data_IF_254091251050
#
_entry.id   IF_254091251050
#
_cell.length_a   1.000
_cell.length_b   1.000
_cell.length_c   1.000
_cell.angle_alpha   90.00
_cell.angle_beta   90.00
_cell.angle_gamma   90.00
#
_symmetry.space_group_name_H-M   'P 1'
#
loop_
_entity.id
_entity.type
_entity.pdbx_description
1 polymer ?
#
# COMPACT_ATOMS: atom_id res chain seq x y z
N UNK A 1 22.24 25.95 -12.04
CA UNK A 1 22.54 25.02 -13.32
C UNK A 1 21.81 24.03 -12.87
N UNK A 2 20.41 23.45 -13.51
CA UNK A 2 20.29 22.29 -13.13
C UNK A 2 21.11 21.07 -14.31
N UNK A 3 21.11 21.07 -13.51
CA UNK A 3 22.86 19.44 -14.25
C UNK A 3 21.80 17.96 -14.53
N UNK A 4 21.34 17.65 -15.63
CA UNK A 4 20.07 16.66 -15.44
C UNK A 4 20.79 14.95 -15.08
N UNK A 5 20.59 14.52 -14.29
CA UNK A 5 20.74 13.51 -13.58
C UNK A 5 21.51 12.15 -14.45
N UNK A 6 22.85 12.13 -15.00
CA UNK A 6 23.27 11.21 -15.84
C UNK A 6 23.37 9.71 -15.18
N UNK A 7 22.73 8.78 -15.26
CA UNK A 7 22.74 7.67 -15.02
C UNK A 7 23.74 6.71 -16.04
N UNK A 8 24.21 6.95 -17.23
CA UNK A 8 24.77 6.08 -17.75
C UNK A 8 25.81 5.27 -17.51
N UNK A 9 25.88 4.55 -17.10
CA UNK A 9 26.63 3.38 -17.28
C UNK A 9 26.88 2.81 -15.71
N UNK A 10 25.40 2.95 -14.95
CA UNK A 10 25.12 2.77 -13.54
C UNK A 10 25.02 1.09 -13.94
N UNK A 11 25.33 -0.06 -13.44
CA UNK A 11 25.25 -1.06 -13.39
C UNK A 11 24.30 -1.43 -12.57
N UNK A 12 23.07 -1.88 -13.23
CA UNK A 12 21.37 -1.84 -12.70
C UNK A 12 21.83 -3.65 -12.62
N UNK A 13 20.86 -4.17 -11.42
CA UNK A 13 20.15 -5.73 -11.63
C UNK A 13 19.38 -6.12 -12.21
N UNK A 14 19.14 -7.22 -13.25
CA UNK A 14 18.01 -7.39 -14.10
C UNK A 14 16.70 -8.06 -13.33
N UNK A 15 16.92 -8.67 -12.03
CA UNK A 15 16.03 -9.50 -11.69
C UNK A 15 16.31 -9.81 -10.53
N UNK A 16 15.45 -9.77 -9.15
CA UNK A 16 16.03 -10.40 -7.31
C UNK A 16 15.14 -11.79 -7.83
N UNK A 17 16.14 -12.98 -7.46
CA UNK A 17 15.90 -14.40 -7.66
C UNK A 17 15.76 -14.25 -6.27
N UNK A 18 14.45 -15.07 -5.97
CA UNK A 18 13.91 -15.45 -4.79
C UNK A 18 14.35 -17.30 -4.33
N UNK A 19 14.62 -17.98 -3.50
CA UNK A 19 14.78 -19.01 -3.39
C UNK A 19 13.82 -19.48 -2.03
N UNK A 20 12.79 -20.25 -1.79
CA UNK A 20 11.82 -20.69 -0.81
C UNK A 20 12.70 -21.51 0.04
N UNK A 21 12.71 -21.18 1.23
CA UNK A 21 13.18 -22.70 2.36
C UNK A 21 12.05 -23.41 2.12
N UNK A 22 12.72 -24.87 2.37
CA UNK A 22 11.70 -25.85 2.26
C UNK A 22 11.14 -26.04 3.66
N UNK A 23 11.79 -26.02 4.57
CA UNK A 23 11.81 -26.26 5.64
C UNK A 23 10.49 -25.46 6.62
N UNK A 24 10.15 -24.00 5.86
CA UNK A 24 9.29 -22.83 5.89
C UNK A 24 8.86 -22.54 5.11
N UNK A 25 7.63 -22.49 4.69
CA UNK A 25 7.06 -21.80 3.41
C UNK A 25 6.96 -20.11 3.92
N UNK A 26 7.21 -19.79 5.49
CA UNK A 26 6.80 -18.64 6.09
C UNK A 26 8.48 -17.76 5.46
N UNK A 27 9.56 -18.83 5.14
CA UNK A 27 10.94 -18.24 4.87
C UNK A 27 11.19 -18.18 3.90
N UNK A 28 12.02 -16.96 3.04
CA UNK A 28 12.46 -16.66 1.69
C UNK A 28 13.92 -16.08 1.70
N UNK A 29 14.56 -16.48 0.75
CA UNK A 29 16.00 -16.15 0.47
C UNK A 29 15.68 -15.03 -0.59
N UNK A 30 16.26 -13.44 -0.94
CA UNK A 30 16.14 -12.64 -1.95
C UNK A 30 17.54 -12.56 -2.56
N UNK A 31 17.97 -12.50 -3.42
CA UNK A 31 19.29 -12.51 -3.67
C UNK A 31 19.07 -11.33 -4.99
N UNK A 32 19.65 -10.39 -4.78
CA UNK A 32 19.76 -8.83 -5.98
C UNK A 32 21.28 -8.66 -6.44
N UNK A 33 21.89 -9.02 -7.49
CA UNK A 33 22.98 -8.78 -8.15
C UNK A 33 23.09 -8.67 -9.67
N UNK A 34 24.03 -7.97 -10.36
CA UNK A 34 25.13 -6.98 -9.62
C UNK A 34 24.55 -5.93 -8.96
N UNK A 35 25.27 -5.49 -8.13
CA UNK A 35 24.89 -4.04 -7.42
C UNK A 35 26.64 -3.30 -7.04
N UNK A 36 26.53 -1.72 -7.61
CA UNK A 36 27.79 -1.83 -7.39
C UNK A 36 27.95 -1.36 -6.39
N UNK A 37 29.53 -1.51 -5.87
CA UNK A 37 29.84 -1.40 -4.58
C UNK A 37 29.21 -0.21 -3.57
N UNK A 38 29.11 -0.63 -2.32
CA UNK A 38 28.49 -0.19 -0.96
C UNK A 38 26.92 -0.27 -1.35
N UNK A 39 26.36 -0.34 -2.48
CA UNK A 39 24.88 -0.26 -2.83
C UNK A 39 24.19 -1.58 -1.75
N UNK A 40 24.47 -2.71 -2.20
CA UNK A 40 24.10 -3.70 -1.11
C UNK A 40 23.97 -3.53 0.33
N UNK A 41 25.07 -2.90 0.98
CA UNK A 41 24.61 -2.98 2.60
C UNK A 41 23.48 -1.68 2.44
N UNK A 42 23.83 -0.38 1.69
CA UNK A 42 22.33 0.58 1.75
C UNK A 42 21.16 0.04 1.26
N UNK A 43 21.16 -0.64 0.47
CA UNK A 43 19.98 -1.30 0.20
C UNK A 43 19.33 -2.12 1.46
N UNK A 44 20.46 -3.02 1.39
CA UNK A 44 20.00 -4.46 2.70
C UNK A 44 19.81 -3.78 3.88
N UNK A 45 20.63 -2.44 4.49
CA UNK A 45 20.03 -2.36 5.79
C UNK A 45 19.03 -1.60 5.79
N UNK A 46 18.17 -0.55 4.73
CA UNK A 46 17.20 0.36 4.65
C UNK A 46 15.86 -1.01 4.38
N UNK A 47 16.19 -1.86 3.44
CA UNK A 47 14.74 -2.88 3.44
C UNK A 47 14.97 -3.58 4.67
N UNK A 48 15.93 -3.89 5.59
CA UNK A 48 15.72 -4.74 6.86
C UNK A 48 15.04 -3.96 7.61
N UNK A 49 15.77 -2.76 7.77
CA UNK A 49 14.50 -2.01 8.92
C UNK A 49 13.03 -1.73 8.78
N UNK A 50 12.82 -1.81 6.76
CA UNK A 50 11.54 -1.39 6.70
C UNK A 50 10.62 -2.88 7.05
N UNK A 51 11.06 -3.48 6.63
CA UNK A 51 10.55 -5.06 6.71
C UNK A 51 10.29 -5.26 8.70
N UNK A 52 11.55 -4.64 9.46
CA UNK A 52 11.17 -5.01 11.14
C UNK A 52 10.11 -3.70 11.62
N UNK A 53 9.96 -2.99 10.96
CA UNK A 53 9.36 -1.75 11.34
C UNK A 53 8.12 -0.91 10.84
N UNK A 54 8.12 -0.91 9.67
CA UNK A 54 7.24 -0.39 8.80
C UNK A 54 5.53 -1.14 8.08
N UNK A 55 5.51 -2.13 8.20
CA UNK A 55 4.66 -3.27 7.85
C UNK A 55 3.21 -2.49 8.99
N UNK A 56 1.82 -2.87 8.11
CA UNK A 56 0.83 -2.86 9.12
C UNK A 56 0.55 -4.49 8.90
N UNK A 57 -0.43 -4.96 10.02
CA UNK A 57 -0.41 -6.12 10.60
C UNK A 57 -1.54 -5.62 11.24
N UNK A 58 -2.25 -6.79 11.89
CA UNK A 58 -3.32 -6.87 12.50
C UNK A 58 -3.13 -7.49 14.78
N UNK A 59 -3.33 -7.42 15.13
CA UNK A 59 -3.21 -8.04 16.68
C UNK A 59 -4.00 -7.27 17.37
N UNK A 60 -4.06 -7.83 18.84
CA UNK A 60 -4.90 -7.96 20.04
C UNK A 60 -4.28 -6.79 20.52
N UNK A 61 -5.02 -6.11 20.23
CA UNK A 61 -5.21 -4.64 21.35
C UNK A 61 -5.65 -4.33 22.78
N UNK A 62 -6.72 -5.25 23.15
CA UNK A 62 -7.30 -5.29 24.83
C UNK A 62 -8.02 -6.88 24.48
N UNK A 63 -8.15 -7.05 25.48
CA UNK A 63 -9.60 -8.13 25.90
C UNK A 63 -10.02 -7.87 27.18
N UNK A 64 -11.28 -8.90 26.98
CA UNK A 64 -12.00 -9.12 28.39
C UNK A 64 -12.45 -10.07 28.54
N UNK A 65 -12.40 -10.71 29.92
CA UNK A 65 -12.71 -12.04 29.97
C UNK A 65 -13.14 -12.09 31.54
N UNK A 66 -14.39 -13.21 31.53
CA UNK A 66 -14.62 -13.15 32.64
C UNK A 66 -14.06 -13.19 34.06
N UNK A 67 -14.20 -12.55 34.81
CA UNK A 67 -13.67 -12.41 36.18
C UNK A 67 -12.46 -12.00 35.84
N UNK A 68 -11.67 -11.56 35.20
CA UNK A 68 -10.91 -10.90 35.06
C UNK A 68 -11.02 -9.35 35.17
N UNK A 69 -10.07 -8.43 36.06
CA UNK A 69 -10.42 -6.92 36.79
C UNK A 69 -9.32 -6.21 36.27
N UNK A 70 -8.17 -6.61 36.36
CA UNK A 70 -6.67 -5.91 36.28
C UNK A 70 -6.02 -7.40 35.85
N UNK A 71 -4.49 -7.34 34.90
CA UNK A 71 -3.55 -7.95 34.81
C UNK A 71 -2.94 -9.29 35.57
N UNK A 72 -2.91 -8.45 36.92
CA UNK A 72 -2.52 -9.08 38.10
C UNK A 72 -3.13 -9.82 38.95
N UNK A 73 -3.93 -10.66 38.56
CA UNK A 73 -4.47 -11.30 39.32
C UNK A 73 -4.83 -12.99 38.64
N UNK A 74 -5.13 -14.05 39.74
CA UNK A 74 -5.72 -15.32 39.08
C UNK A 74 -6.59 -15.18 38.22
N UNK A 75 -7.37 -16.37 37.82
CA UNK A 75 -8.78 -16.37 37.82
C UNK A 75 -9.02 -17.95 38.14
N UNK A 76 -10.12 -17.82 39.27
CA UNK A 76 -10.32 -18.76 39.83
C UNK A 76 -11.27 -20.35 38.61
N UNK A 77 -10.66 -21.44 38.48
CA UNK A 77 -11.09 -22.38 38.05
C UNK A 77 -10.75 -22.18 36.19
N UNK A 78 -8.90 -21.29 36.24
CA UNK A 78 -8.26 -21.03 35.15
C UNK A 78 -6.68 -21.56 35.37
N UNK A 79 -5.88 -22.16 35.19
CA UNK A 79 -4.82 -22.91 35.09
C UNK A 79 -3.46 -21.84 35.26
N UNK A 80 -3.91 -20.57 34.37
CA UNK A 80 -2.76 -19.90 33.83
C UNK A 80 -3.09 -18.60 34.55
N UNK A 81 -2.55 -17.78 35.19
CA UNK A 81 -2.90 -16.26 35.70
C UNK A 81 -2.97 -15.34 34.44
N UNK A 82 -3.31 -14.36 34.42
CA UNK A 82 -3.99 -13.32 33.54
C UNK A 82 -2.50 -12.83 32.76
N UNK A 83 -1.00 -12.59 33.23
CA UNK A 83 -0.06 -12.53 32.53
C UNK A 83 0.33 -13.70 31.84
N UNK A 84 0.03 -14.63 32.04
CA UNK A 84 0.22 -15.81 30.88
C UNK A 84 -0.40 -15.93 29.96
N UNK A 85 -1.68 -15.17 29.95
CA UNK A 85 -2.81 -15.42 29.05
C UNK A 85 -2.50 -14.30 28.23
N UNK A 86 -1.96 -13.18 28.76
CA UNK A 86 -1.59 -12.01 28.15
C UNK A 86 -0.60 -12.47 27.18
N UNK A 87 0.28 -13.15 27.39
CA UNK A 87 1.85 -13.10 26.62
C UNK A 87 0.95 -14.43 25.60
N UNK A 88 0.51 -15.01 25.67
CA UNK A 88 -0.25 -16.29 25.22
C UNK A 88 -1.60 -15.65 23.89
N UNK A 89 -2.05 -14.10 24.54
CA UNK A 89 -2.50 -13.51 23.25
C UNK A 89 -1.61 -13.04 22.25
N UNK A 90 -0.70 -12.65 22.80
CA UNK A 90 0.21 -11.50 22.66
C UNK A 90 1.02 -12.65 21.15
N UNK A 91 1.05 -14.07 21.20
CA UNK A 91 1.29 -14.75 20.33
C UNK A 91 0.26 -15.01 18.70
N UNK A 92 -1.08 -14.48 19.03
CA UNK A 92 -1.94 -14.70 18.50
C UNK A 92 -1.74 -14.16 17.22
N UNK A 93 -1.90 -15.15 16.11
CA UNK A 93 -1.48 -14.47 14.82
C UNK A 93 -3.16 -14.15 13.31
N UNK A 94 -3.34 -13.39 13.41
CA UNK A 94 -4.38 -12.91 12.62
C UNK A 94 -4.38 -12.14 11.78
N UNK A 95 -5.19 -12.28 10.59
CA UNK A 95 -5.53 -10.98 9.85
C UNK A 95 -7.17 -10.25 9.73
N UNK A 96 -7.22 -9.14 9.19
CA UNK A 96 -8.38 -8.60 8.89
C UNK A 96 -8.33 -8.47 7.50
N UNK A 97 -9.76 -7.95 7.28
CA UNK A 97 -9.94 -7.35 5.69
C UNK A 97 -9.42 -6.25 6.23
N UNK A 98 -9.06 -6.10 4.05
CA UNK A 98 -8.79 -5.19 3.81
C UNK A 98 -9.68 -3.46 4.42
N UNK A 99 -10.48 -3.88 4.02
CA UNK A 99 -11.65 -2.75 4.50
C UNK A 99 -12.31 -2.45 6.12
N UNK A 100 -11.37 -3.37 6.84
CA UNK A 100 -11.84 -3.60 8.14
C UNK A 100 -10.40 -3.32 9.22
N UNK A 101 -10.59 -1.99 9.97
CA UNK A 101 -9.82 -1.83 10.49
C UNK A 101 -9.43 -2.24 12.75
N UNK A 102 -10.64 -2.56 12.47
CA UNK A 102 -10.82 -2.82 14.12
C UNK A 102 -12.27 -4.03 13.83
N UNK A 103 -12.13 -5.05 15.06
CA UNK A 103 -13.24 -5.74 15.05
C UNK A 103 -12.66 -6.28 16.31
N UNK A 104 -13.90 -7.13 17.00
CA UNK A 104 -14.47 -7.84 18.26
C UNK A 104 -14.65 -9.30 18.00
N UNK A 105 -13.51 -10.11 18.41
CA UNK A 105 -13.69 -11.46 18.37
C UNK A 105 -14.15 -12.29 19.62
N UNK A 106 -14.64 -13.19 19.94
CA UNK A 106 -15.83 -13.46 21.32
C UNK A 106 -15.07 -15.22 20.96
N UNK A 107 -15.23 -15.25 22.20
CA UNK A 107 -14.92 -16.53 22.96
C UNK A 107 -15.55 -17.02 23.71
N UNK A 108 -16.17 -18.50 23.46
CA UNK A 108 -16.80 -18.86 24.48
C UNK A 108 -16.60 -20.08 25.07
N UNK A 109 -16.82 -20.61 26.57
CA UNK A 109 -16.07 -21.89 26.53
C UNK A 109 -16.77 -22.53 27.74
N UNK A 110 -17.28 -23.85 27.95
CA UNK A 110 -18.49 -24.13 28.75
C UNK A 110 -17.75 -25.66 29.75
N UNK A 111 -16.62 -26.06 29.05
CA UNK A 111 -16.18 -27.48 29.34
C UNK A 111 -14.91 -27.47 29.94
N UNK A 112 -14.51 -28.02 30.79
CA UNK A 112 -13.03 -28.14 31.40
C UNK A 112 -12.01 -28.67 30.15
N UNK A 113 -11.15 -27.94 30.26
CA UNK A 113 -9.31 -27.94 28.99
C UNK A 113 -9.13 -27.18 28.55
N UNK A 114 -8.07 -27.40 27.91
CA UNK A 114 -7.33 -26.47 27.04
C UNK A 114 -8.19 -25.54 26.39
N UNK A 115 -8.48 -24.65 25.66
CA UNK A 115 -8.81 -23.40 24.92
C UNK A 115 -7.83 -22.88 24.12
N UNK A 116 -8.07 -23.14 22.88
CA UNK A 116 -7.51 -22.49 22.02
C UNK A 116 -7.85 -21.73 20.98
N UNK A 117 -6.62 -20.93 20.15
CA UNK A 117 -7.06 -20.14 19.08
C UNK A 117 -8.74 -20.50 18.34
N UNK A 118 -8.86 -21.77 18.02
CA UNK A 118 -9.68 -22.50 16.96
C UNK A 118 -11.15 -22.54 17.51
N UNK A 119 -11.20 -22.33 19.29
CA UNK A 119 -11.98 -21.59 20.07
C UNK A 119 -12.94 -20.30 19.89
N UNK A 120 -12.01 -19.95 19.26
CA UNK A 120 -12.40 -18.63 18.89
C UNK A 120 -13.95 -18.47 18.14
N UNK A 121 -14.99 -17.90 18.23
CA UNK A 121 -15.97 -17.44 17.03
C UNK A 121 -15.44 -17.33 15.95
N UNK A 122 -15.91 -17.79 14.55
CA UNK A 122 -15.88 -17.43 13.65
C UNK A 122 -16.41 -16.04 12.91
N UNK A 123 -15.10 -14.85 12.67
CA UNK A 123 -15.70 -13.90 12.20
C UNK A 123 -15.96 -13.23 10.88
N UNK A 124 -16.62 -12.77 9.98
CA UNK A 124 -16.99 -12.15 8.81
C UNK A 124 -15.86 -11.72 8.03
N UNK A 125 -15.16 -10.86 9.04
CA UNK A 125 -14.03 -10.19 8.87
C UNK A 125 -12.77 -10.22 9.38
N UNK A 126 -12.11 -11.50 9.66
CA UNK A 126 -11.05 -11.80 10.78
C UNK A 126 -10.78 -13.25 10.56
N UNK A 127 -9.16 -13.44 9.98
CA UNK A 127 -9.05 -15.05 9.84
C UNK A 127 -7.64 -15.29 10.59
N UNK A 128 -7.67 -16.35 11.74
CA UNK A 128 -6.79 -16.73 12.91
C UNK A 128 -5.85 -17.35 11.62
N UNK A 129 -4.44 -17.26 11.58
CA UNK A 129 -3.50 -18.09 11.17
C UNK A 129 -3.01 -19.56 11.66
N UNK A 130 -2.56 -19.35 13.08
CA UNK A 130 -2.34 -20.10 13.84
C UNK A 130 -3.85 -20.43 14.98
N UNK A 131 -4.45 -21.17 14.65
CA UNK A 131 -5.66 -21.85 15.38
C UNK A 131 -4.91 -23.15 16.73
N UNK A 132 -3.60 -23.39 16.36
CA UNK A 132 -3.18 -24.33 17.07
C UNK A 132 -3.25 -23.40 18.45
N UNK A 133 -2.54 -22.36 18.55
CA UNK A 133 -2.54 -21.15 19.72
C UNK A 133 -3.28 -21.49 20.98
N UNK A 134 -2.68 -22.09 21.77
CA UNK A 134 -3.23 -22.24 23.46
C UNK A 134 -3.22 -20.49 24.08
N UNK A 135 -4.54 -20.47 24.15
CA UNK A 135 -4.73 -19.54 25.21
C UNK A 135 -5.01 -19.51 26.78
N UNK A 136 -5.43 -20.19 27.17
CA UNK A 136 -5.63 -20.77 28.76
C UNK A 136 -6.53 -22.34 28.86
N UNK A 137 -6.39 -22.48 30.27
CA UNK A 137 -7.00 -23.85 30.24
C UNK A 137 -8.05 -24.23 31.59
N UNK A 138 -9.02 -24.24 31.64
CA UNK A 138 -10.28 -24.78 32.50
C UNK A 138 -9.87 -25.66 33.08
N UNK A 139 -9.71 -25.63 34.62
CA UNK A 139 -9.93 -26.81 35.43
C UNK A 139 -10.95 -27.41 35.72
N UNK A 140 -12.39 -27.01 36.17
CA UNK A 140 -13.77 -27.36 35.64
C UNK A 140 -14.47 -27.16 34.59
N UNK A 141 -15.93 -27.26 35.11
CA UNK A 141 -16.44 -27.08 34.17
C UNK A 141 -17.19 -25.81 34.13
N UNK A 142 -17.11 -24.70 33.60
CA UNK A 142 -17.23 -23.72 34.04
C UNK A 142 -17.78 -23.13 32.25
N UNK A 143 -18.74 -21.76 32.60
CA UNK A 143 -19.04 -21.14 31.23
C UNK A 143 -18.01 -19.76 31.89
N UNK A 144 -17.46 -19.51 30.59
CA UNK A 144 -16.39 -18.21 30.38
C UNK A 144 -16.66 -17.64 29.00
N UNK A 145 -16.95 -16.55 29.40
CA UNK A 145 -16.87 -15.77 27.92
C UNK A 145 -15.97 -14.81 27.90
N UNK A 146 -15.44 -14.30 26.88
CA UNK A 146 -14.36 -13.68 26.48
C UNK A 146 -14.59 -12.87 25.24
N UNK A 147 -13.95 -11.60 25.23
CA UNK A 147 -13.64 -10.57 24.15
C UNK A 147 -12.55 -10.51 23.81
N UNK A 148 -12.10 -10.09 22.53
CA UNK A 148 -10.28 -9.82 21.92
C UNK A 148 -10.83 -9.34 21.14
N UNK A 149 -9.76 -7.60 21.43
CA UNK A 149 -10.12 -6.56 20.39
C UNK A 149 -9.29 -6.54 19.61
N UNK A 150 -9.32 -6.39 18.24
CA UNK A 150 -8.40 -6.00 17.41
C UNK A 150 -8.69 -5.06 17.03
N UNK A 151 -6.91 -5.35 16.23
CA UNK A 151 -7.38 -3.41 14.84
C UNK A 151 -5.87 -3.53 14.05
N UNK A 152 -5.57 -2.79 13.39
CA UNK A 152 -4.50 -2.55 12.49
C UNK A 152 -3.67 -1.61 12.74
N UNK A 153 -2.36 -1.96 12.70
CA UNK A 153 -0.83 -1.01 13.35
C UNK A 153 -0.01 -1.30 12.07
N UNK A 154 0.99 -0.51 12.90
CA UNK A 154 2.33 -0.45 12.80
C UNK A 154 3.31 -0.94 13.83
N UNK A 155 4.24 -1.76 13.66
CA UNK A 155 5.46 -2.17 14.91
C UNK A 155 4.90 -2.18 16.15
N UNK A 156 5.43 -2.14 16.81
CA UNK A 156 4.90 -2.10 18.19
C UNK A 156 4.37 -1.36 18.99
N UNK A 157 3.45 -1.21 20.20
CA UNK A 157 2.32 -0.46 20.17
C UNK A 157 2.33 -0.96 21.93
N UNK A 158 2.74 0.16 23.01
CA UNK A 158 2.26 -0.14 24.09
C UNK A 158 0.76 -0.13 24.67
N UNK A 159 0.63 -0.74 25.62
CA UNK A 159 -0.82 -0.99 26.24
C UNK A 159 -1.38 0.90 26.42
N UNK A 160 -0.77 1.20 27.20
CA UNK A 160 -0.34 2.82 27.62
C UNK A 160 -1.22 3.83 26.53
N UNK A 161 -0.59 3.40 25.15
CA UNK A 161 -0.49 4.49 23.81
C UNK A 161 -1.66 4.12 23.25
N UNK A 162 -2.28 2.92 23.42
CA UNK A 162 -3.60 2.34 22.66
C UNK A 162 -5.23 3.78 23.35
N UNK A 163 -5.43 4.15 22.25
CA UNK A 163 -6.58 4.84 22.78
C UNK A 163 -8.09 4.61 24.01
N UNK A 164 -8.37 5.29 25.21
CA UNK A 164 -8.97 5.04 25.74
C UNK A 164 -10.71 5.44 25.02
N UNK A 165 -11.12 4.48 25.01
CA UNK A 165 -12.58 5.01 24.16
C UNK A 165 -13.71 5.15 25.60
N UNK A 166 -14.46 5.85 25.47
CA UNK A 166 -15.13 5.50 26.66
C UNK A 166 -16.17 4.81 26.44
N UNK A 167 -16.52 4.25 25.28
CA UNK A 167 -17.30 3.19 24.76
C UNK A 167 -16.77 1.59 25.16
N UNK A 168 -16.13 1.27 25.80
CA UNK A 168 -15.58 0.73 26.47
C UNK A 168 -15.76 -0.06 27.76
N UNK A 169 -16.26 -1.62 27.52
CA UNK A 169 -16.41 -1.77 29.44
C UNK A 169 -15.19 -1.50 30.31
N UNK A 170 -15.79 -1.40 31.65
CA UNK A 170 -13.92 -0.70 32.38
C UNK A 170 -13.55 -1.70 33.04
N UNK A 171 -14.15 -3.00 32.62
CA UNK A 171 -13.41 -4.33 32.68
C UNK A 171 -12.39 -4.89 31.40
N UNK A 172 -12.30 -4.19 30.44
CA UNK A 172 -11.62 -4.45 29.72
C UNK A 172 -9.69 -3.45 29.85
N UNK A 173 -9.10 -5.55 29.66
CA UNK A 173 -7.60 -4.85 29.90
C UNK A 173 -7.02 -4.40 28.32
N UNK A 174 -6.39 -3.67 28.52
CA UNK A 174 -5.27 -3.08 27.45
C UNK A 174 -3.99 -4.15 27.44
N UNK A 175 -2.97 -4.18 26.06
CA UNK A 175 -2.02 -5.16 26.21
C UNK A 175 -1.31 -4.56 24.76
N UNK A 176 0.10 -4.78 24.81
CA UNK A 176 0.79 -4.15 23.77
C UNK A 176 0.53 -5.08 22.79
N UNK A 177 0.48 -4.45 21.71
CA UNK A 177 0.57 -5.39 20.33
C UNK A 177 1.80 -5.19 19.68
N UNK A 178 2.21 -6.28 19.20
CA UNK A 178 3.10 -6.49 17.90
C UNK A 178 2.54 -6.81 16.51
N UNK A 179 2.26 -5.49 15.89
CA UNK A 179 1.59 -5.53 14.66
C UNK A 179 2.70 -5.95 13.60
N UNK A 180 3.73 -6.16 13.68
CA UNK A 180 4.75 -6.46 12.71
C UNK A 180 4.48 -7.91 12.38
N UNK A 181 3.92 -8.34 11.06
CA UNK A 181 4.07 -9.48 10.20
C UNK A 181 5.40 -10.24 10.21
N UNK A 182 6.87 -8.94 9.95
CA UNK A 182 7.87 -10.10 10.18
C UNK A 182 9.15 -10.62 11.38
N UNK A 183 8.83 -11.55 11.34
CA UNK A 183 9.52 -11.96 12.23
C UNK A 183 11.23 -12.00 12.84
N UNK A 184 11.93 -12.04 11.71
CA UNK A 184 13.12 -11.75 10.93
C UNK A 184 13.26 -11.27 10.16
N UNK A 185 14.84 -10.55 10.21
CA UNK A 185 14.62 -10.13 8.60
C UNK A 185 16.25 -9.95 9.09
N UNK A 186 16.92 -10.38 8.15
CA UNK A 186 19.02 -10.72 7.75
C UNK A 186 19.07 -9.95 6.49
N UNK A 187 20.15 -9.42 5.89
CA UNK A 187 20.82 -9.47 5.17
C UNK A 187 22.16 -9.71 4.81
N UNK A 188 22.96 -9.92 3.81
CA UNK A 188 24.67 -10.23 3.87
C UNK A 188 24.98 -9.75 2.66
N UNK A 189 26.07 -9.18 2.83
CA UNK A 189 26.96 -8.72 1.11
C UNK A 189 28.16 -9.30 0.69
N UNK A 190 28.08 -9.64 -0.21
CA UNK A 190 29.17 -10.60 -0.78
C UNK A 190 29.93 -9.70 -2.09
N UNK A 191 30.69 -10.53 -2.52
CA UNK A 191 31.55 -9.44 -4.09
C UNK A 191 30.58 -10.52 -4.99
N UNK A 192 30.59 -10.38 -6.18
CA UNK A 192 30.74 -10.63 -7.03
C UNK A 192 31.05 -10.55 -8.65
N UNK A 193 31.21 -11.11 -9.37
CA UNK A 193 32.31 -10.75 -10.81
C UNK A 193 30.82 -10.86 -11.85
N UNK A 194 31.24 -9.53 -12.74
CA UNK A 194 30.62 -9.41 -13.67
C UNK A 194 32.04 -9.02 -14.86
N UNK A 195 31.91 -9.80 -16.15
CA UNK A 195 32.68 -10.25 -16.38
C UNK A 195 34.05 -9.71 -16.13
N UNK A 196 34.99 -8.42 -16.54
CA UNK A 196 36.53 -8.79 -15.97
C UNK A 196 36.73 -8.02 -14.52
N UNK A 197 35.96 -7.41 -13.99
CA UNK A 197 35.38 -6.74 -12.74
C UNK A 197 35.00 -7.36 -11.37
N UNK A 198 35.31 -7.39 -10.15
CA UNK A 198 35.09 -8.79 -9.19
C UNK A 198 34.52 -7.34 -8.27
N UNK A 199 34.09 -6.62 -8.55
CA UNK A 199 34.14 -5.04 -7.50
C UNK A 199 32.84 -4.87 -7.05
N UNK A 200 31.69 -6.02 -7.22
CA UNK A 200 30.13 -5.50 -7.30
C UNK A 200 29.66 -6.46 -6.49
N UNK A 201 29.09 -5.65 -5.68
CA UNK A 201 27.86 -6.27 -4.17
C UNK A 201 26.58 -7.25 -5.21
N UNK A 202 26.74 -8.44 -3.98
CA UNK A 202 25.41 -9.17 -4.15
C UNK A 202 24.94 -9.30 -2.61
N UNK A 203 23.98 -8.59 -3.16
CA UNK A 203 22.90 -8.83 -1.55
C UNK A 203 21.96 -10.01 -1.65
N UNK A 204 21.60 -10.62 -0.62
CA UNK A 204 20.73 -11.66 -0.04
C UNK A 204 20.44 -11.28 1.11
N UNK A 205 19.19 -10.91 1.15
CA UNK A 205 18.06 -10.84 2.01
C UNK A 205 17.39 -12.09 2.91
N UNK A 206 17.21 -12.12 4.09
CA UNK A 206 16.44 -13.98 4.56
C UNK A 206 15.26 -12.92 5.08
N UNK A 207 14.57 -13.81 4.66
CA UNK A 207 12.98 -12.92 5.33
C UNK A 207 12.05 -13.92 5.89
N UNK A 208 11.92 -14.06 7.27
CA UNK A 208 10.96 -14.84 8.06
C UNK A 208 9.26 -14.11 8.35
N UNK A 209 8.11 -14.43 8.08
CA UNK A 209 7.07 -13.65 8.52
C UNK A 209 6.05 -15.04 9.03
N UNK A 210 5.47 -14.54 9.71
CA UNK A 210 4.29 -15.50 10.94
C UNK A 210 3.53 -15.73 10.00
N UNK A 211 3.29 -15.89 8.92
CA UNK A 211 2.21 -16.47 7.89
C UNK A 211 0.89 -15.69 7.39
N UNK A 212 0.67 -14.26 8.15
CA UNK A 212 -0.39 -13.28 6.88
C UNK A 212 0.00 -12.82 6.35
N UNK A 213 0.95 -12.68 6.05
CA UNK A 213 1.87 -12.07 4.47
C UNK A 213 2.79 -12.99 4.16
N UNK A 214 3.19 -13.22 2.58
CA UNK A 214 4.56 -13.70 2.13
C UNK A 214 5.55 -13.32 2.30
N UNK A 215 6.66 -14.02 2.28
CA UNK A 215 7.80 -13.30 2.07
C UNK A 215 8.26 -12.63 0.94
N UNK A 216 7.62 -12.67 -0.64
CA UNK A 216 7.50 -11.81 -1.15
C UNK A 216 6.79 -10.98 -1.00
N UNK A 217 5.43 -10.71 -0.54
CA UNK A 217 4.73 -9.58 -0.68
C UNK A 217 5.32 -8.20 0.62
N UNK A 218 5.69 -9.08 1.44
CA UNK A 218 7.05 -8.58 2.41
C UNK A 218 8.03 -7.64 2.21
N UNK A 219 8.76 -8.13 1.53
CA UNK A 219 9.70 -7.44 0.60
C UNK A 219 9.35 -6.51 -0.29
N UNK A 220 8.65 -6.69 -1.46
CA UNK A 220 7.71 -5.86 -2.20
C UNK A 220 6.70 -4.79 -1.55
N UNK A 221 6.49 -5.17 0.01
CA UNK A 221 5.63 -3.50 0.72
C UNK A 221 6.95 -2.86 1.27
N UNK A 222 7.72 -3.46 1.70
CA UNK A 222 8.86 -2.70 2.30
C UNK A 222 9.63 -1.87 1.19
N UNK A 223 9.87 -2.38 -0.51
CA UNK A 223 10.40 -1.65 -1.35
C UNK A 223 9.73 -0.83 -1.68
N UNK A 224 7.88 -0.54 -2.00
CA UNK A 224 7.18 0.47 -2.12
C UNK A 224 7.03 1.78 -1.07
N UNK A 225 7.34 1.01 0.02
CA UNK A 225 7.12 1.93 1.16
C UNK A 225 8.50 2.83 1.09
N UNK A 226 9.70 2.39 0.54
CA UNK A 226 10.95 2.68 0.66
C UNK A 226 11.03 3.80 -0.78
N UNK A 227 10.51 3.18 -1.77
CA UNK A 227 10.50 4.17 -3.05
C UNK A 227 9.38 5.18 -2.97
N UNK A 228 8.09 5.12 -1.89
CA UNK A 228 6.98 6.52 -1.84
C UNK A 228 7.90 7.39 -0.65
N UNK A 229 8.79 6.95 0.05
CA UNK A 229 9.43 8.28 0.47
C UNK A 229 10.76 8.71 0.00
N UNK A 230 11.24 8.01 -1.08
CA UNK A 230 12.58 8.75 -1.87
C UNK A 230 11.86 9.28 -3.13
N UNK A 231 10.67 9.49 -3.19
CA UNK A 231 9.70 10.33 -4.03
C UNK A 231 9.82 11.52 -3.49
N UNK A 232 9.36 12.08 -2.06
CA UNK A 232 9.22 13.44 -1.84
C UNK A 232 11.30 14.02 -2.02
N UNK A 233 12.16 13.71 -1.80
CA UNK A 233 13.47 13.61 -2.15
C UNK A 233 13.38 14.41 -3.68
N UNK A 234 12.85 13.06 -4.71
CA UNK A 234 13.20 12.96 -5.89
C UNK A 234 12.55 14.67 -6.72
N UNK A 235 11.26 14.83 -5.82
CA UNK A 235 10.25 15.69 -6.52
C UNK A 235 10.76 17.10 -5.48
N UNK A 236 11.18 16.86 -4.70
CA UNK A 236 11.87 18.18 -4.00
C UNK A 236 12.91 19.15 -4.74
N UNK A 237 14.06 17.88 -5.21
CA UNK A 237 15.06 18.46 -5.85
C UNK A 237 14.46 19.06 -7.75
N UNK A 238 13.36 18.78 -7.90
CA UNK A 238 13.01 19.04 -9.44
C UNK A 238 13.80 18.54 -10.59
N UNK A 239 14.59 17.44 -10.13
CA UNK A 239 15.29 17.06 -11.47
C UNK A 239 14.98 16.30 -12.39
N UNK A 240 14.21 16.31 -13.69
CA UNK A 240 14.28 15.78 -14.61
C UNK A 240 14.62 14.54 -14.66
N UNK A 241 14.11 13.72 -14.68
CA UNK A 241 14.87 12.17 -14.59
C UNK A 241 14.75 12.05 -16.28
N UNK A 242 15.84 11.99 -17.22
CA UNK A 242 15.72 11.55 -18.17
C UNK A 242 16.01 9.88 -17.77
N UNK A 243 14.43 9.11 -17.94
CA UNK A 243 14.60 7.95 -18.32
C UNK A 243 15.47 7.42 -19.39
N UNK A 244 16.30 6.34 -19.16
CA UNK A 244 17.16 5.51 -20.33
C UNK A 244 15.52 4.61 -20.61
N UNK A 245 15.08 4.76 -22.07
CA UNK A 245 14.13 3.99 -22.18
C UNK A 245 14.53 2.36 -21.82
N UNK A 246 13.20 2.23 -21.31
CA UNK A 246 13.17 0.72 -20.80
C UNK A 246 12.64 0.07 -22.42
N UNK A 247 13.21 -0.93 -22.98
CA UNK A 247 12.19 -1.48 -23.76
C UNK A 247 11.33 -1.67 -23.72
N UNK A 248 10.05 -1.17 -24.88
CA UNK A 248 8.72 -1.13 -24.61
C UNK A 248 8.07 -2.58 -24.14
N UNK A 249 7.62 -3.00 -23.09
CA UNK A 249 6.71 -4.06 -23.05
C UNK A 249 5.97 -3.86 -22.25
N UNK A 250 4.18 -3.77 -22.66
CA UNK A 250 3.19 -3.84 -21.87
C UNK A 250 2.14 -2.68 -21.34
N UNK A 251 1.23 -2.79 -22.50
CA UNK A 251 0.20 -1.32 -22.40
C UNK A 251 -0.24 -1.25 -20.99
N UNK A 252 -0.28 0.04 -20.69
CA UNK A 252 -1.02 0.56 -19.48
C UNK A 252 -2.25 0.50 -20.12
N UNK A 253 -3.15 -0.54 -19.23
CA UNK A 253 -4.85 -0.45 -19.45
C UNK A 253 -5.25 -0.20 -19.78
N UNK A 254 -6.40 0.11 -21.26
CA UNK A 254 -6.90 0.41 -21.90
C UNK A 254 -8.34 0.73 -21.50
N UNK A 255 -8.79 0.24 -20.14
CA UNK A 255 -9.77 0.46 -19.82
C UNK A 255 -10.32 2.11 -19.15
N UNK A 256 -9.52 2.83 -18.84
CA UNK A 256 -9.51 3.57 -17.91
C UNK A 256 -9.53 4.87 -18.75
N UNK A 257 -8.65 5.28 -19.25
CA UNK A 257 -8.92 5.83 -20.24
C UNK A 257 -9.87 6.21 -21.50
N UNK A 258 -10.20 4.75 -22.03
CA UNK A 258 -11.54 4.34 -23.11
C UNK A 258 -12.76 5.01 -22.64
N UNK A 259 -12.86 5.22 -21.56
CA UNK A 259 -13.89 5.07 -20.35
C UNK A 259 -14.42 6.79 -20.09
N UNK A 260 -13.22 7.54 -20.13
CA UNK A 260 -12.76 8.96 -19.83
C UNK A 260 -13.07 9.51 -21.63
N UNK A 261 -12.73 8.95 -22.54
CA UNK A 261 -12.68 9.78 -23.27
C UNK A 261 -14.16 9.60 -24.19
N UNK A 262 -14.56 8.39 -23.89
CA UNK A 262 -16.07 8.23 -24.20
C UNK A 262 -17.25 9.46 -23.67
N UNK A 263 -16.60 10.19 -22.40
CA UNK A 263 -17.30 10.85 -21.82
C UNK A 263 -17.96 12.28 -22.51
N UNK A 264 -19.27 12.27 -22.58
CA UNK A 264 -20.14 13.89 -23.35
C UNK A 264 -19.52 15.09 -22.82
N UNK A 265 -19.53 15.82 -23.56
CA UNK A 265 -19.04 17.36 -23.21
C UNK A 265 -20.14 18.21 -22.03
N UNK A 266 -20.93 17.48 -22.06
CA UNK A 266 -22.55 17.83 -21.37
C UNK A 266 -22.20 17.41 -19.71
N UNK A 267 -21.29 15.99 -19.71
CA UNK A 267 -21.06 16.03 -17.91
C UNK A 267 -19.57 16.81 -17.28
N UNK A 268 -19.47 17.16 -18.07
CA UNK A 268 -17.74 17.52 -17.87
C UNK A 268 -17.74 19.07 -17.20
N UNK A 269 -19.00 19.54 -16.88
CA UNK A 269 -19.10 20.58 -16.36
C UNK A 269 -18.33 22.66 -16.64
N UNK A 270 -18.40 22.27 -17.93
CA UNK A 270 -18.38 23.25 -18.80
C UNK A 270 -19.74 24.07 -18.63
N UNK A 271 -19.13 25.63 -19.03
CA UNK A 271 -20.21 26.58 -19.04
C UNK A 271 -21.44 26.24 -19.88
N UNK A 272 -22.39 26.59 -20.29
CA UNK A 272 -23.28 26.55 -21.17
C UNK A 272 -22.90 26.81 -22.12
N UNK A 273 -22.51 27.87 -21.98
CA UNK A 273 -22.30 28.51 -23.46
C UNK A 273 -21.06 27.94 -24.37
N UNK A 274 -20.16 27.41 -23.50
CA UNK A 274 -19.17 26.55 -24.15
C UNK A 274 -19.23 25.60 -24.88
N UNK A 275 -20.33 24.59 -23.96
CA UNK A 275 -20.95 23.39 -24.43
C UNK A 275 -21.62 23.25 -26.17
N UNK A 276 -22.47 24.72 -25.68
CA UNK A 276 -22.94 24.86 -27.02
C UNK A 276 -21.80 25.21 -28.31
N UNK A 277 -20.99 25.95 -28.05
CA UNK A 277 -20.00 26.06 -29.22
C UNK A 277 -19.63 25.08 -30.02
N UNK A 278 -19.09 24.31 -29.07
CA UNK A 278 -18.43 23.01 -28.82
C UNK A 278 -19.63 22.67 -29.43
N UNK A 279 -20.51 21.35 -29.25
CA UNK A 279 -21.44 21.09 -30.25
C UNK A 279 -21.48 21.28 -31.67
N UNK A 280 -22.17 22.90 -31.88
CA UNK A 280 -22.05 23.19 -33.26
C UNK A 280 -20.67 22.94 -34.00
N UNK A 281 -19.47 22.31 -33.25
CA UNK A 281 -18.34 22.38 -33.98
C UNK A 281 -18.19 20.64 -34.14
N UNK A 282 -19.56 19.92 -34.04
CA UNK A 282 -19.46 18.70 -34.23
C UNK A 282 -18.17 17.97 -33.13
N UNK A 283 -18.05 18.51 -31.75
CA UNK A 283 -17.52 18.06 -30.70
C UNK A 283 -18.52 17.54 -29.47
N UNK A 284 -18.60 16.57 -29.43
CA UNK A 284 -19.39 15.70 -28.61
C UNK A 284 -18.68 15.18 -27.73
N UNK A 285 -17.10 14.56 -27.12
CA UNK A 285 -16.90 13.98 -26.68
C UNK A 285 -15.88 14.54 -26.22
N UNK A 286 -15.21 14.26 -25.29
CA UNK A 286 -14.02 14.24 -24.55
C UNK A 286 -12.38 13.72 -25.62
N UNK A 287 -12.78 13.08 -25.94
CA UNK A 287 -12.12 12.22 -26.93
C UNK A 287 -11.98 13.05 -28.61
N UNK A 288 -12.99 13.59 -28.88
CA UNK A 288 -13.23 14.21 -29.47
C UNK A 288 -12.18 15.97 -29.34
N UNK A 289 -12.31 16.46 -28.43
CA UNK A 289 -12.29 17.76 -27.89
C UNK A 289 -10.44 17.81 -27.70
N UNK A 290 -9.86 16.61 -27.17
CA UNK A 290 -8.17 16.29 -27.53
C UNK A 290 -7.50 16.13 -28.27
N UNK A 291 -8.46 16.25 -29.54
CA UNK A 291 -7.55 16.12 -30.97
C UNK A 291 -7.47 17.42 -31.37
N UNK A 292 -7.73 18.50 -30.71
CA UNK A 292 -7.82 20.07 -31.79
C UNK A 292 -6.79 20.47 -30.58
N UNK A 293 -6.10 21.75 -31.51
CA UNK A 293 -5.20 22.50 -30.85
C UNK A 293 -5.96 23.50 -30.36
N UNK A 294 -5.30 24.61 -29.58
CA UNK A 294 -5.98 25.86 -28.78
C UNK A 294 -6.04 26.57 -29.59
N UNK A 295 -5.48 26.94 -31.11
CA UNK A 295 -5.54 27.77 -32.31
C UNK A 295 -6.80 27.35 -33.23
N UNK A 296 -6.86 26.11 -32.83
CA UNK A 296 -8.08 25.44 -33.51
C UNK A 296 -9.38 25.27 -32.54
N UNK A 297 -9.60 25.49 -31.49
CA UNK A 297 -10.60 25.86 -30.96
C UNK A 297 -10.64 27.06 -30.49
N UNK A 298 -9.81 28.14 -30.67
CA UNK A 298 -10.06 29.61 -31.12
C UNK A 298 -10.95 30.14 -32.41
N UNK A 299 -10.55 29.22 -33.19
CA UNK A 299 -11.62 29.35 -34.49
C UNK A 299 -13.08 28.97 -34.45
N UNK A 300 -12.93 28.04 -33.30
CA UNK A 300 -14.68 27.94 -33.42
C UNK A 300 -15.56 29.46 -33.40
N UNK A 301 -16.42 29.13 -33.63
CA UNK A 301 -17.41 30.31 -33.73
C UNK A 301 -17.85 30.27 -32.28
N UNK A 302 -17.61 31.60 -31.42
CA UNK A 302 -18.32 32.02 -29.94
C UNK A 302 -17.18 31.01 -28.73
N UNK A 303 -16.29 30.13 -29.61
CA UNK A 303 -14.98 30.39 -28.34
C UNK A 303 -14.04 31.20 -27.75
N UNK A 304 -14.79 31.88 -27.13
CA UNK A 304 -12.89 33.15 -26.47
C UNK A 304 -12.25 32.56 -25.70
N UNK A 305 -11.30 33.60 -25.30
CA UNK A 305 -10.08 32.93 -24.68
C UNK A 305 -10.88 32.07 -22.52
N UNK A 306 -11.76 33.06 -22.36
CA UNK A 306 -12.37 32.59 -21.37
C UNK A 306 -12.94 31.04 -21.51
N UNK A 307 -13.47 30.70 -22.62
CA UNK A 307 -13.79 29.52 -22.77
C UNK A 307 -12.78 28.35 -22.94
N UNK A 308 -12.08 28.96 -23.87
CA UNK A 308 -10.52 27.77 -23.21
C UNK A 308 -9.73 27.89 -22.34
N UNK A 309 -9.99 28.83 -21.10
CA UNK A 309 -9.65 28.62 -20.10
C UNK A 309 -10.19 27.73 -19.64
N UNK A 310 -11.50 27.58 -19.60
CA UNK A 310 -12.45 26.21 -18.88
C UNK A 310 -11.77 25.23 -19.38
N UNK A 311 -11.96 25.04 -20.73
CA UNK A 311 -11.32 23.64 -21.40
C UNK A 311 -9.75 23.33 -20.95
N UNK A 312 -8.94 24.30 -20.99
CA UNK A 312 -7.32 24.51 -20.31
C UNK A 312 -7.80 23.40 -19.23
N UNK A 313 -8.15 24.34 -18.40
CA UNK A 313 -8.45 23.56 -16.89
C UNK A 313 -9.17 22.02 -16.49
N UNK A 314 -10.10 22.16 -17.63
CA UNK A 314 -10.63 20.45 -17.65
C UNK A 314 -10.05 19.40 -17.75
N UNK A 315 -8.97 19.88 -19.42
CA UNK A 315 -7.84 18.81 -19.63
C UNK A 315 -7.09 18.48 -18.71
N UNK A 316 -6.37 19.87 -18.20
CA UNK A 316 -5.07 19.41 -16.55
C UNK A 316 -5.86 18.74 -15.48
N UNK A 317 -7.06 18.99 -15.22
CA UNK A 317 -7.63 18.12 -14.48
C UNK A 317 -7.64 16.66 -14.79
N UNK A 318 -8.12 16.31 -15.78
CA UNK A 318 -8.50 14.72 -16.40
C UNK A 318 -7.04 14.01 -16.58
N UNK A 319 -6.04 14.98 -16.61
CA UNK A 319 -4.62 14.81 -17.25
C UNK A 319 -4.53 14.11 -18.66
N UNK A 320 -4.72 15.27 -19.48
CA UNK A 320 -5.39 14.96 -20.87
C UNK A 320 -4.45 16.65 -21.34
N UNK A 321 -4.21 16.12 -23.16
CA UNK A 321 -3.27 17.08 -23.60
C UNK A 321 -4.18 17.69 -24.97
N UNK A 322 -3.93 19.12 -25.41
CA UNK A 322 -4.19 19.44 -26.61
C UNK A 322 -3.76 18.66 -27.55
N UNK A 323 -4.12 18.41 -28.71
CA UNK A 323 -3.52 18.05 -30.07
C UNK A 323 -3.14 16.81 -30.34
N UNK A 324 -3.99 15.75 -29.00
CA UNK A 324 -3.31 14.39 -28.77
C UNK A 324 -3.91 13.38 -30.29
N UNK A 325 -3.17 12.57 -30.39
CA UNK A 325 -3.57 11.83 -31.60
C UNK A 325 -3.95 10.35 -30.86
N UNK A 326 -5.40 10.01 -30.98
CA UNK A 326 -5.84 9.09 -30.76
C UNK A 326 -6.27 7.79 -31.91
N UNK A 327 -5.76 6.45 -31.73
CA UNK A 327 -6.04 5.35 -32.60
C UNK A 327 -6.88 4.36 -32.41
N UNK A 328 -7.73 3.85 -32.64
CA UNK A 328 -8.41 3.06 -32.00
C UNK A 328 -7.82 1.70 -33.17
N UNK A 329 -7.51 0.76 -32.05
CA UNK A 329 -7.24 -0.63 -32.74
C UNK A 329 -7.30 -1.51 -31.60
N UNK A 330 -8.23 -2.90 -32.92
CA UNK A 330 -8.79 -3.91 -31.91
C UNK A 330 -9.74 -3.24 -30.58
N UNK A 331 -10.71 -2.10 -30.67
CA UNK A 331 -11.80 -2.36 -29.57
C UNK A 331 -10.91 -1.23 -28.59
N UNK A 332 -9.44 -1.44 -28.50
CA UNK A 332 -8.93 -0.49 -27.32
C UNK A 332 -7.85 0.79 -28.06
N UNK A 333 -8.54 2.07 -27.52
CA UNK A 333 -8.28 2.86 -27.84
C UNK A 333 -6.39 3.34 -26.83
N UNK A 334 -5.69 3.72 -28.21
CA UNK A 334 -3.99 4.02 -27.59
C UNK A 334 -3.83 5.36 -28.19
N UNK A 335 -2.88 6.38 -27.52
CA UNK A 335 -2.86 7.70 -27.87
C UNK A 335 -1.54 7.20 -28.62
N UNK A 336 -1.32 7.74 -30.20
CA UNK A 336 -0.18 7.74 -30.53
C UNK A 336 1.05 8.90 -30.71
N UNK A 337 0.28 10.11 -30.01
CA UNK A 337 1.01 11.37 -30.02
C UNK A 337 0.06 11.83 -28.33
N UNK A 338 0.90 12.62 -27.13
CA UNK A 338 0.72 12.96 -26.37
C UNK A 338 0.22 14.38 -26.58
N UNK A 339 0.38 15.00 -27.36
CA UNK A 339 -0.15 16.35 -27.76
C UNK A 339 0.42 17.09 -26.91
N UNK A 340 -0.08 18.72 -26.73
CA UNK A 340 0.75 19.62 -25.99
C UNK A 340 -0.22 19.81 -24.71
N UNK A 341 0.86 20.16 -23.68
CA UNK A 341 -0.08 20.16 -22.74
C UNK A 341 -0.76 21.74 -22.40
N UNK A 342 -1.94 22.09 -22.00
CA UNK A 342 -2.52 23.56 -21.60
C UNK A 342 -1.66 24.36 -20.78
N UNK A 343 -1.59 25.66 -21.45
CA UNK A 343 -1.00 26.85 -20.84
C UNK A 343 -1.93 27.46 -19.85
N UNK A 344 -1.72 28.10 -18.57
CA UNK A 344 -2.29 28.16 -17.38
C UNK A 344 -2.77 29.72 -18.11
N UNK A 345 -3.81 30.19 -18.79
CA UNK A 345 -4.36 31.50 -18.86
C UNK A 345 -4.54 31.95 -17.19
N UNK A 346 -3.91 33.13 -17.15
CA UNK A 346 -4.24 33.37 -15.43
C UNK A 346 -5.64 34.65 -15.71
N UNK A 347 -6.54 34.00 -14.85
CA UNK A 347 -7.55 35.10 -14.93
C UNK A 347 -7.45 35.82 -13.83
N UNK A 348 -7.01 37.35 -14.75
CA UNK A 348 -7.12 38.21 -13.65
C UNK A 348 -8.33 38.68 -13.28
N UNK A 349 -8.56 38.98 -12.14
CA UNK A 349 -9.51 39.04 -10.82
C UNK A 349 -10.13 40.55 -11.77
N UNK A 350 -11.22 40.68 -12.12
CA UNK A 350 -12.33 41.51 -12.17
C UNK A 350 -13.01 42.17 -10.59
N UNK A 351 -11.92 43.54 -9.89
CA UNK A 351 -12.60 43.93 -8.73
C UNK A 351 -13.29 44.56 -9.84
N UNK A 352 -14.93 44.96 -9.92
CA UNK A 352 -15.59 46.20 -9.44
C UNK A 352 -17.15 45.53 -9.36
#
# INVERSE_FOLDING_TARGET
VITTLDLTGLVRPHLVEMTKREDNPNAAEFRLQPLERGYGYTLGNSIRRMLLSSLRGAAVWAFRLDGVVHEHQTITGVVEDVHQIIQRLKQLTLVLDPDVDEAVLHIRRDKAGPVYARDIEAHAAAAIVNPGQLLFTLQDDRDVAGELYVNKGRGYVEAEQHPVDRTLPVDVVRIDSIYNPVRRANFTVAETRVGQRTDYDRLTISVETNGTISPEDAVAYAAALAQEHFRFFVDFGKVPMVSAEAPASGGVAGDGLAGSLARSIDDLGLSVRSVNSLKNSNIRTLGDLVQYTESDLLKVKNVGEKALGEIADLLRREGLNFAMRIEEVDGAVRVTDPGVAPVAHATEGAEE
#
